data_IF_091466709134
#
_entry.id   IF_091466709134
#
_cell.length_a   1.000
_cell.length_b   1.000
_cell.length_c   1.000
_cell.angle_alpha   90.00
_cell.angle_beta   90.00
_cell.angle_gamma   90.00
#
_symmetry.space_group_name_H-M   'P 1'
#
loop_
_entity.id
_entity.type
_entity.pdbx_description
1 polymer ?
#
# COMPACT_ATOMS: atom_id res chain seq x y z
N UNK A 1 4.82 5.92 19.50
CA UNK A 1 5.13 5.44 18.23
C UNK A 1 4.46 6.36 17.54
N UNK A 2 4.91 7.20 16.18
CA UNK A 2 4.00 7.76 15.45
C UNK A 2 4.03 6.29 14.32
N UNK A 3 2.95 6.44 13.77
CA UNK A 3 2.88 5.42 12.52
C UNK A 3 2.72 6.47 11.02
N UNK A 4 3.56 6.11 9.95
CA UNK A 4 3.66 7.01 8.98
C UNK A 4 2.55 6.01 7.83
N UNK A 5 1.99 6.94 7.12
CA UNK A 5 1.04 6.71 6.38
C UNK A 5 1.68 7.31 4.60
N UNK A 6 1.15 6.37 3.79
CA UNK A 6 1.15 6.77 2.67
C UNK A 6 -0.05 6.33 1.49
N UNK A 7 -0.03 7.19 0.66
CA UNK A 7 -1.38 6.93 -0.39
C UNK A 7 -0.71 6.32 -1.74
N UNK A 8 -1.36 4.93 -1.86
CA UNK A 8 -0.95 3.88 -3.05
C UNK A 8 -2.10 4.20 -3.58
N UNK A 9 -1.96 4.01 -5.21
CA UNK A 9 -2.98 3.42 -6.15
C UNK A 9 -2.63 2.22 -6.48
N UNK A 10 -4.00 1.24 -6.92
CA UNK A 10 -3.31 -0.25 -8.06
C UNK A 10 -3.19 0.58 -9.04
N UNK A 11 -2.26 -0.33 -9.84
CA UNK A 11 -2.02 -0.32 -11.17
C UNK A 11 -2.39 -1.68 -11.95
N UNK A 12 -2.92 -3.01 -11.44
CA UNK A 12 -3.19 -4.10 -12.02
C UNK A 12 -5.05 -4.38 -11.80
N UNK A 13 -5.00 -4.93 -12.59
CA UNK A 13 -6.62 -5.72 -12.51
C UNK A 13 -6.92 -6.48 -11.06
N UNK A 14 -5.48 -6.98 -11.18
CA UNK A 14 -5.55 -7.82 -9.63
C UNK A 14 -5.59 -6.39 -8.26
N UNK A 15 -4.53 -6.23 -8.06
CA UNK A 15 -4.44 -4.95 -7.28
C UNK A 15 -5.67 -3.84 -7.12
N UNK A 16 -6.74 -4.06 -8.23
CA UNK A 16 -7.69 -2.82 -8.11
C UNK A 16 -8.71 -3.75 -7.35
N UNK A 17 -8.66 -5.14 -7.59
CA UNK A 17 -9.36 -5.85 -6.88
C UNK A 17 -9.50 -5.69 -5.36
N UNK A 18 -8.25 -6.21 -5.00
CA UNK A 18 -7.83 -5.73 -3.55
C UNK A 18 -7.72 -4.41 -2.83
N UNK A 19 -7.55 -3.56 -4.14
CA UNK A 19 -7.77 -2.06 -3.55
C UNK A 19 -9.43 -1.66 -3.01
N UNK A 20 -10.53 -2.38 -3.75
CA UNK A 20 -11.72 -2.38 -3.72
C UNK A 20 -12.04 -3.00 -2.09
N UNK A 21 -11.70 -4.79 -2.21
CA UNK A 21 -11.95 -5.38 -1.18
C UNK A 21 -11.05 -5.09 0.13
N UNK A 22 -9.98 -4.74 0.23
CA UNK A 22 -9.74 -4.48 1.40
C UNK A 22 -8.92 -3.20 1.80
N UNK A 23 -8.56 -2.57 1.05
CA UNK A 23 -8.31 -0.96 0.52
C UNK A 23 -9.19 0.38 1.45
N UNK A 24 -10.41 -0.32 0.76
CA UNK A 24 -11.60 0.15 0.84
C UNK A 24 -11.14 1.61 0.15
N UNK A 25 -12.45 2.69 0.90
CA UNK A 25 -12.34 4.01 -0.08
C UNK A 25 -11.01 4.75 0.58
N UNK A 26 -10.07 4.58 1.25
CA UNK A 26 -8.98 5.52 1.78
C UNK A 26 -7.75 4.37 0.80
N UNK A 27 -7.01 5.54 0.10
CA UNK A 27 -5.72 5.10 -0.46
C UNK A 27 -5.09 5.36 0.31
N UNK A 28 -4.87 4.94 1.78
CA UNK A 28 -3.57 5.08 2.81
C UNK A 28 -3.28 3.85 3.63
N UNK A 29 -1.85 3.19 2.94
CA UNK A 29 -1.84 2.50 3.90
C UNK A 29 -0.95 2.72 5.26
N UNK A 30 -0.53 1.96 5.99
CA UNK A 30 0.43 2.26 6.76
C UNK A 30 1.51 1.12 6.31
N UNK A 31 2.96 2.11 6.91
CA UNK A 31 3.90 1.55 6.56
C UNK A 31 4.32 1.25 7.78
N UNK A 32 5.09 -0.64 7.93
CA UNK A 32 4.91 -1.17 8.99
C UNK A 32 6.39 -1.24 9.32
N UNK A 33 6.98 -1.20 7.91
CA UNK A 33 8.68 -1.38 7.57
C UNK A 33 8.72 -0.60 6.58
N UNK A 34 10.45 -0.45 6.60
CA UNK A 34 10.98 0.77 5.27
C UNK A 34 12.35 0.02 5.13
N UNK A 35 13.08 -0.35 4.27
CA UNK A 35 14.08 -1.32 4.21
C UNK A 35 14.43 -1.19 3.03
N UNK A 36 15.72 -0.63 2.63
CA UNK A 36 16.08 -0.64 0.94
C UNK A 36 15.24 -0.23 -0.01
N UNK A 37 14.63 0.63 0.00
CA UNK A 37 13.85 0.92 -1.01
C UNK A 37 12.61 0.17 -1.03
N UNK A 38 12.43 -0.88 0.00
CA UNK A 38 11.04 -1.88 0.14
C UNK A 38 10.23 -1.24 1.12
N UNK A 39 9.28 -1.09 0.51
CA UNK A 39 8.02 -0.60 1.72
C UNK A 39 7.09 -1.74 2.04
N UNK A 40 6.69 -1.96 3.65
CA UNK A 40 6.26 -3.44 3.83
C UNK A 40 4.98 -2.36 4.26
N UNK A 41 3.51 -2.69 3.38
CA UNK A 41 3.05 -1.68 4.07
C UNK A 41 1.71 -2.90 4.45
N UNK A 42 0.57 -2.23 5.18
CA UNK A 42 -0.86 -2.80 5.36
C UNK A 42 -1.90 -1.78 5.27
N UNK A 43 -3.08 -2.44 4.80
CA UNK A 43 -4.40 -1.71 5.13
C UNK A 43 -4.45 -0.94 6.56
N UNK A 44 -5.30 0.22 6.50
CA UNK A 44 -5.40 0.82 7.74
C UNK A 44 -6.57 0.03 8.64
N UNK A 45 -7.21 -1.16 8.39
CA UNK A 45 -7.70 -2.20 9.34
C UNK A 45 -6.82 -3.32 9.17
N UNK A 46 -5.94 -3.40 9.11
CA UNK A 46 -4.71 -4.38 8.98
C UNK A 46 -5.12 -5.67 8.22
N UNK A 47 -6.14 -5.29 7.65
CA UNK A 47 -6.63 -7.05 7.01
C UNK A 47 -5.93 -7.63 5.18
N UNK A 48 -5.22 -6.58 4.86
CA UNK A 48 -3.96 -7.04 3.58
C UNK A 48 -3.30 -6.35 3.82
N UNK A 49 -2.11 -7.21 4.20
CA UNK A 49 -0.84 -6.94 3.89
C UNK A 49 0.52 -7.16 2.64
N UNK A 50 1.06 -6.04 2.45
CA UNK A 50 1.58 -6.16 1.20
C UNK A 50 3.07 -5.75 0.78
N UNK A 51 3.52 -5.62 -0.33
CA UNK A 51 5.00 -5.08 -0.19
C UNK A 51 5.17 -4.50 -1.44
N UNK A 52 5.96 -3.44 -1.37
CA UNK A 52 6.30 -2.82 -2.82
C UNK A 52 7.65 -1.98 -2.82
N UNK A 53 7.89 -1.56 -4.14
CA UNK A 53 9.07 -0.27 -3.65
C UNK A 53 8.29 0.83 -3.99
N UNK A 54 9.78 1.63 -3.04
CA UNK A 54 9.25 3.12 -3.39
C UNK A 54 8.72 4.12 -4.25
N UNK A 55 9.46 3.23 -5.62
CA UNK A 55 9.28 3.92 -6.79
C UNK A 55 8.19 3.05 -7.03
N UNK A 56 7.04 1.78 -6.46
CA UNK A 56 6.50 1.61 -7.09
C UNK A 56 6.38 -0.14 -8.05
N UNK A 57 5.38 -0.57 -7.84
CA UNK A 57 5.84 -1.77 -8.59
C UNK A 57 4.88 -2.00 -9.95
N UNK A 58 4.35 -3.74 -10.11
CA UNK A 58 3.62 -4.09 -11.16
C UNK A 58 2.35 -3.32 -11.02
N UNK A 59 1.95 -3.53 -9.40
CA UNK A 59 0.80 -3.97 -8.77
C UNK A 59 0.25 -2.64 -8.21
N UNK A 60 1.54 -1.75 -7.67
CA UNK A 60 0.89 -0.62 -7.22
C UNK A 60 1.86 0.56 -7.29
N UNK A 61 1.17 2.03 -7.21
CA UNK A 61 2.33 2.90 -7.25
C UNK A 61 1.61 3.49 -5.98
N UNK A 62 2.85 4.58 -5.61
CA UNK A 62 2.67 5.55 -4.20
C UNK A 62 2.26 7.22 -5.13
N UNK A 63 1.88 7.67 -4.42
CA UNK A 63 0.62 8.68 -4.91
C UNK A 63 1.74 9.98 -3.98
N UNK A 64 1.84 10.43 -4.53
CA UNK A 64 2.77 11.82 -3.39
C UNK A 64 1.80 12.95 -3.82
#
# INVERSE_FOLDING_TARGET
>A
MKKEFICVQPRSTTAKQDFVEYMNELDSCVVNKREHGMLSLSSISGKYDFEMFESGNDHWEVIK
#
